data_IF_726635183368
#
_entry.id   IF_726635183368
#
_cell.length_a   1.000
_cell.length_b   1.000
_cell.length_c   1.000
_cell.angle_alpha   90.00
_cell.angle_beta   90.00
_cell.angle_gamma   90.00
#
_symmetry.space_group_name_H-M   'P 1'
#
loop_
_entity.id
_entity.type
_entity.pdbx_description
1 polymer ?
#
# COMPACT_ATOMS: atom_id res chain seq x y z
N UNK A 1 -10.49 12.92 8.12
CA UNK A 1 -9.71 11.71 8.34
C UNK A 1 -9.04 11.41 9.53
N UNK A 2 -9.66 10.26 9.90
CA UNK A 2 -8.47 9.53 10.81
C UNK A 2 -7.72 9.15 10.67
N UNK A 3 -6.54 9.83 10.23
CA UNK A 3 -4.79 8.97 10.51
C UNK A 3 -4.45 8.77 12.08
N UNK A 4 -4.71 7.10 11.83
CA UNK A 4 -3.59 6.76 13.41
C UNK A 4 -4.15 6.35 14.26
N UNK A 5 -5.60 6.55 14.39
CA UNK A 5 -6.02 5.39 15.17
C UNK A 5 -6.32 3.98 14.62
N UNK A 6 -5.44 3.30 15.95
CA UNK A 6 -5.10 1.37 15.03
C UNK A 6 -6.66 0.51 14.67
N UNK A 7 -6.21 0.04 13.91
CA UNK A 7 -7.13 -0.65 13.26
C UNK A 7 -8.68 -1.26 14.31
N UNK A 8 -7.63 -1.01 15.69
CA UNK A 8 -8.87 -1.65 16.73
C UNK A 8 -9.96 -1.07 17.02
N UNK A 9 -9.66 0.49 17.11
CA UNK A 9 -10.54 1.64 17.33
C UNK A 9 -11.50 1.80 15.95
N UNK A 10 -11.27 0.97 14.79
CA UNK A 10 -12.06 1.66 13.74
C UNK A 10 -13.86 0.87 13.66
N UNK A 11 -13.68 -0.35 14.47
CA UNK A 11 -14.91 -1.26 15.10
C UNK A 11 -15.85 0.07 15.89
N UNK A 12 -15.35 1.10 16.97
CA UNK A 12 -15.42 1.60 18.12
C UNK A 12 -16.15 2.69 16.75
N UNK A 13 -15.48 3.35 16.12
CA UNK A 13 -15.55 4.92 14.95
C UNK A 13 -16.99 4.54 14.74
N UNK A 14 -17.63 3.12 13.92
CA UNK A 14 -18.03 3.06 13.04
C UNK A 14 -19.75 2.97 13.60
N UNK A 15 -19.65 2.75 15.42
CA UNK A 15 -20.84 2.84 15.81
C UNK A 15 -21.46 4.27 15.96
N UNK A 16 -20.85 5.23 15.67
CA UNK A 16 -20.95 6.84 15.94
C UNK A 16 -21.06 7.14 14.39
N UNK A 17 -19.67 6.65 13.45
CA UNK A 17 -20.09 7.78 11.94
C UNK A 17 -20.33 6.44 11.19
N UNK A 18 -21.20 6.67 10.00
CA UNK A 18 -21.77 6.14 9.01
C UNK A 18 -20.74 6.97 7.58
N UNK A 19 -19.21 6.05 7.55
CA UNK A 19 -18.67 6.13 6.12
C UNK A 19 -19.59 5.67 5.23
N UNK A 20 -19.25 6.81 4.25
CA UNK A 20 -19.72 6.08 2.75
C UNK A 20 -18.80 5.13 1.93
N UNK A 21 -17.31 5.23 2.43
CA UNK A 21 -16.42 4.83 1.82
C UNK A 21 -15.17 4.30 2.75
N UNK A 22 -14.93 2.77 3.04
CA UNK A 22 -13.57 2.18 3.40
C UNK A 22 -12.13 2.78 2.64
N UNK A 23 -11.38 2.74 2.72
CA UNK A 23 -9.78 2.76 1.75
C UNK A 23 -9.03 1.78 2.67
N UNK A 24 -8.65 0.54 2.42
CA UNK A 24 -7.86 -0.58 2.29
C UNK A 24 -6.53 -0.51 1.45
N UNK A 25 -5.31 -0.05 1.93
CA UNK A 25 -3.93 0.49 1.26
C UNK A 25 -3.66 -1.07 0.89
N UNK A 26 -2.55 -1.42 2.34
CA UNK A 26 -2.12 -2.52 2.59
C UNK A 26 -2.41 -3.09 4.09
N UNK A 27 -1.93 -4.50 3.95
CA UNK A 27 -2.02 -5.05 5.73
C UNK A 27 -0.71 -5.97 5.73
N UNK A 28 0.45 -5.38 6.48
CA UNK A 28 1.78 -6.00 6.45
C UNK A 28 2.21 -6.30 8.17
N UNK A 29 2.65 -6.98 8.01
CA UNK A 29 3.11 -7.23 10.19
C UNK A 29 3.69 -5.94 10.62
N UNK A 30 2.93 -5.21 11.47
CA UNK A 30 3.20 -4.05 12.52
C UNK A 30 2.86 -4.47 13.84
N UNK A 31 3.52 -3.69 14.76
CA UNK A 31 3.19 -4.20 16.06
C UNK A 31 1.93 -4.82 16.23
N UNK A 32 2.89 -6.54 16.00
CA UNK A 32 1.83 -8.02 16.21
C UNK A 32 1.68 -7.77 17.34
N UNK A 33 2.87 -7.62 18.86
CA UNK A 33 2.14 -7.61 20.32
C UNK A 33 0.98 -6.60 20.25
N UNK A 34 0.76 -5.65 19.76
CA UNK A 34 -0.64 -4.85 19.73
C UNK A 34 -1.84 -5.11 19.13
N UNK A 35 -1.44 -6.05 18.41
CA UNK A 35 -2.41 -5.46 17.04
C UNK A 35 -2.77 -7.45 16.58
N UNK A 36 -2.08 -8.23 16.58
CA UNK A 36 -1.87 -9.84 16.61
C UNK A 36 -1.56 -9.83 15.00
N UNK A 37 -1.86 -10.85 14.61
CA UNK A 37 -1.75 -11.05 13.19
C UNK A 37 -2.10 -10.85 12.34
N UNK A 38 -2.14 -10.15 11.23
CA UNK A 38 -2.29 -9.50 10.45
C UNK A 38 -4.14 -10.22 9.51
N UNK A 39 -4.65 -11.48 9.81
CA UNK A 39 -5.69 -11.68 9.34
C UNK A 39 -6.23 -11.66 10.65
N UNK A 40 -5.73 -11.36 12.01
CA UNK A 40 -6.36 -10.70 13.08
C UNK A 40 -7.42 -9.28 13.09
N UNK A 41 -6.07 -8.57 12.61
CA UNK A 41 -6.17 -7.33 11.91
C UNK A 41 -7.48 -6.96 10.54
N UNK A 42 -7.19 -7.49 10.17
CA UNK A 42 -8.17 -7.88 8.55
C UNK A 42 -9.19 -8.22 8.97
N UNK A 43 -9.70 -9.13 9.91
CA UNK A 43 -10.94 -9.55 10.80
C UNK A 43 -11.68 -8.34 11.62
N UNK A 44 -10.83 -7.65 12.38
CA UNK A 44 -11.54 -6.66 12.99
C UNK A 44 -11.99 -5.10 12.05
N UNK A 45 -10.85 -4.71 10.74
CA UNK A 45 -10.95 -4.17 9.90
C UNK A 45 -12.75 -4.33 9.01
N UNK A 46 -12.63 -5.85 9.20
CA UNK A 46 -13.68 -5.94 8.35
C UNK A 46 -15.11 -6.27 8.99
N UNK A 47 -15.26 -6.21 10.42
CA UNK A 47 -15.85 -6.22 11.30
C UNK A 47 -16.91 -4.70 11.41
N UNK A 48 -15.70 -3.81 11.45
CA UNK A 48 -16.03 -1.95 11.20
C UNK A 48 -16.36 -2.21 10.03
N UNK A 49 -16.67 -2.62 8.73
CA UNK A 49 -17.20 -2.38 7.60
C UNK A 49 -18.02 -3.06 7.23
N UNK A 50 -18.45 -4.18 7.85
CA UNK A 50 -19.86 -4.06 8.01
C UNK A 50 -21.11 -3.80 8.68
N UNK A 51 -20.30 -3.05 10.15
CA UNK A 51 -21.37 -2.07 10.55
C UNK A 51 -21.95 -1.13 9.59
N UNK A 52 -21.28 -0.60 8.79
CA UNK A 52 -21.55 0.53 8.18
C UNK A 52 -22.00 -0.62 6.09
N UNK A 53 -23.06 -1.41 6.12
CA UNK A 53 -23.02 -2.14 4.75
C UNK A 53 -23.20 -1.22 3.59
N UNK A 54 -23.85 -0.41 3.41
CA UNK A 54 -24.02 0.38 2.31
C UNK A 54 -22.61 1.68 1.87
N UNK A 55 -21.33 1.00 2.78
CA UNK A 55 -20.64 1.89 2.72
C UNK A 55 -19.53 1.10 1.21
N UNK A 56 -18.95 1.66 0.52
CA UNK A 56 -18.17 1.04 -0.18
C UNK A 56 -16.39 0.89 0.23
N UNK A 57 -16.30 -0.49 -0.09
CA UNK A 57 -14.88 -0.89 0.10
C UNK A 57 -14.08 -0.66 -0.97
N UNK A 58 -13.39 0.35 -1.07
CA UNK A 58 -12.02 0.08 -2.42
C UNK A 58 -10.98 -0.16 -1.56
N UNK A 59 -10.39 -1.04 -1.87
CA UNK A 59 -9.20 -2.23 -1.84
C UNK A 59 -8.14 -2.25 -2.30
N UNK A 60 -6.98 -2.30 -2.25
CA UNK A 60 -5.82 -2.74 -2.77
C UNK A 60 -5.83 -4.42 -3.68
N UNK A 61 -6.27 -4.76 -4.87
CA UNK A 61 -6.66 -5.49 -5.28
C UNK A 61 -4.95 -6.64 -5.92
N UNK A 62 -3.96 -5.97 -5.64
CA UNK A 62 -3.23 -6.67 -5.56
C UNK A 62 -2.60 -7.24 -4.13
N UNK A 63 -3.19 -7.20 -3.12
CA UNK A 63 -3.34 -7.42 -2.00
C UNK A 63 -4.22 -8.96 -1.98
N UNK A 64 -3.19 -10.15 -1.83
CA UNK A 64 -4.20 -10.94 -1.27
C UNK A 64 -5.18 -10.82 -0.45
N UNK A 65 -4.95 -10.74 0.28
CA UNK A 65 -5.79 -10.81 2.03
C UNK A 65 -7.18 -9.72 1.72
N UNK A 66 -7.05 -8.69 0.51
CA UNK A 66 -8.57 -8.10 0.88
C UNK A 66 -9.12 -9.33 -0.17
N UNK A 67 -9.43 -9.55 -1.35
CA UNK A 67 -9.90 -10.99 -1.84
C UNK A 67 -10.57 -12.16 -1.21
N UNK A 68 -9.65 -11.97 0.39
CA UNK A 68 -9.87 -13.67 1.13
C UNK A 68 -11.38 -14.09 1.53
N UNK A 69 -12.22 -12.74 1.79
CA UNK A 69 -13.46 -13.26 2.58
C UNK A 69 -14.36 -12.30 2.13
N UNK A 70 -15.31 -12.65 1.71
CA UNK A 70 -17.00 -12.38 1.69
C UNK A 70 -17.22 -11.01 2.34
N UNK A 71 -17.75 -10.16 1.77
CA UNK A 71 -18.56 -9.11 2.63
C UNK A 71 -19.79 -8.50 1.79
N UNK A 72 -20.79 -8.14 2.89
CA UNK A 72 -21.99 -7.51 2.38
C UNK A 72 -21.45 -6.33 1.67
N UNK A 73 -20.42 -5.63 2.15
CA UNK A 73 -20.27 -4.32 1.45
C UNK A 73 -19.69 -4.44 -0.37
N UNK A 74 -20.58 -3.74 -0.96
CA UNK A 74 -19.66 -3.46 -2.41
C UNK A 74 -18.48 -3.37 -2.16
N UNK A 75 -17.70 -3.99 -3.12
CA UNK A 75 -16.29 -3.60 -3.65
C UNK A 75 -15.60 -2.76 -4.86
N UNK A 76 -15.08 -2.26 -4.80
CA UNK A 76 -14.02 -1.89 -5.91
C UNK A 76 -12.66 -2.03 -5.33
N UNK A 77 -11.80 -2.29 -6.66
CA UNK A 77 -10.49 -2.75 -6.48
C UNK A 77 -9.40 -1.87 -7.50
N UNK A 78 -8.07 -1.23 -7.10
CA UNK A 78 -7.28 -0.47 -7.63
C UNK A 78 -6.04 -1.00 -7.41
N UNK A 79 -5.11 -0.96 -8.50
CA UNK A 79 -4.03 -2.06 -8.65
C UNK A 79 -2.76 -2.19 -9.56
N UNK A 80 -1.78 -2.38 -9.80
CA UNK A 80 -1.31 -2.54 -11.05
C UNK A 80 -1.33 -3.02 -12.21
N UNK A 81 -1.54 -3.20 -13.05
CA UNK A 81 -1.77 -3.72 -14.32
C UNK A 81 -0.77 -3.47 -15.33
N UNK A 82 0.49 -3.05 -15.07
CA UNK A 82 1.61 -2.60 -16.04
C UNK A 82 2.37 -3.72 -16.67
N UNK A 83 3.66 -3.94 -16.29
CA UNK A 83 4.98 -5.01 -16.37
C UNK A 83 4.35 -6.47 -16.68
N UNK A 84 5.09 -6.58 -18.26
CA UNK A 84 4.85 -7.85 -19.06
C UNK A 84 4.61 -8.99 -17.55
N UNK A 85 3.61 -9.75 -18.08
CA UNK A 85 3.60 -11.17 -17.13
C UNK A 85 4.53 -11.88 -16.92
N UNK A 86 5.16 -12.08 -16.20
CA UNK A 86 6.25 -13.31 -15.58
C UNK A 86 5.94 -13.84 -14.60
N UNK A 87 5.56 -15.04 -14.52
CA UNK A 87 5.06 -16.11 -13.80
C UNK A 87 6.41 -16.23 -12.52
N UNK A 88 6.17 -15.99 -11.40
CA UNK A 88 6.62 -15.69 -9.66
C UNK A 88 5.98 -16.49 -9.09
N UNK A 89 6.79 -17.24 -8.03
CA UNK A 89 6.19 -17.62 -6.73
C UNK A 89 6.79 -16.33 -5.74
N UNK A 90 5.89 -16.58 -4.93
CA UNK A 90 5.77 -15.84 -3.52
C UNK A 90 7.18 -15.65 -2.53
N UNK A 91 7.75 -14.68 -2.43
CA UNK A 91 9.22 -14.78 -1.38
C UNK A 91 8.56 -15.42 -0.63
N UNK A 92 9.60 -16.47 -0.13
CA UNK A 92 9.50 -16.54 1.22
C UNK A 92 9.32 -16.18 2.61
N UNK A 93 9.93 -14.89 2.53
CA UNK A 93 10.07 -13.81 3.46
C UNK A 93 9.01 -12.74 3.75
N UNK A 94 7.89 -13.15 2.48
CA UNK A 94 6.39 -12.08 2.98
C UNK A 94 5.63 -12.60 3.64
N UNK A 95 4.77 -11.75 4.20
CA UNK A 95 3.53 -12.40 4.36
C UNK A 95 2.59 -12.03 3.67
N UNK A 96 1.56 -13.47 3.68
CA UNK A 96 0.77 -13.93 2.78
C UNK A 96 1.21 -14.69 1.39
N UNK A 97 2.07 -15.49 1.81
CA UNK A 97 2.80 -15.93 0.60
C UNK A 97 1.82 -17.63 0.31
N UNK A 98 0.84 -18.22 1.28
CA UNK A 98 0.35 -18.58 1.34
C UNK A 98 -1.74 -18.62 0.75
N UNK A 99 -2.39 -19.20 -0.16
CA UNK A 99 -3.59 -18.74 -0.59
C UNK A 99 -4.80 -18.82 0.61
N UNK A 100 -4.89 -17.75 0.91
CA UNK A 100 -5.82 -17.78 2.11
C UNK A 100 -7.22 -18.56 2.44
N UNK A 101 -7.28 -19.24 1.04
CA UNK A 101 -8.47 -20.49 0.58
C UNK A 101 -8.18 -21.95 1.08
N UNK A 102 -6.59 -22.55 0.95
CA UNK A 102 -6.48 -24.02 0.85
C UNK A 102 -5.24 -23.83 1.18
N UNK A 103 -4.34 -22.72 1.61
CA UNK A 103 -3.31 -22.77 1.96
C UNK A 103 -2.01 -23.27 1.19
N UNK A 104 -2.31 -23.27 -0.27
CA UNK A 104 -1.04 -23.58 -1.00
C UNK A 104 -0.50 -22.41 -1.72
N UNK A 105 0.94 -22.42 -1.91
CA UNK A 105 1.86 -21.49 -2.12
C UNK A 105 0.78 -20.40 -2.92
N UNK A 106 1.04 -18.96 -3.20
CA UNK A 106 0.56 -18.22 -4.09
C UNK A 106 1.41 -18.60 -5.22
N UNK A 107 0.96 -18.31 -6.68
CA UNK A 107 1.75 -17.89 -8.02
C UNK A 107 1.74 -16.22 -8.18
N UNK A 108 1.83 -15.64 -8.65
CA UNK A 108 2.53 -14.35 -9.41
C UNK A 108 2.74 -14.11 -10.70
N UNK A 109 1.75 -14.09 -11.74
CA UNK A 109 1.98 -12.85 -12.93
C UNK A 109 2.82 -12.07 -13.22
N UNK A 110 2.87 -11.20 -11.65
CA UNK A 110 3.65 -9.58 -11.55
C UNK A 110 3.76 -9.99 -9.53
N UNK A 111 4.51 -9.24 -9.65
CA UNK A 111 5.12 -9.30 -8.31
C UNK A 111 5.82 -7.54 -8.40
N UNK A 112 5.13 -6.68 -7.44
CA UNK A 112 5.64 -5.29 -7.39
C UNK A 112 6.71 -5.10 -6.12
N UNK A 113 5.89 -5.01 -5.03
CA UNK A 113 6.80 -5.39 -3.93
C UNK A 113 5.89 -6.13 -2.97
N UNK A 114 6.75 -6.74 -1.80
CA UNK A 114 6.49 -7.93 -0.92
C UNK A 114 5.68 -8.65 -1.79
N UNK A 115 4.39 -8.85 -1.28
CA UNK A 115 3.26 -9.84 -1.87
C UNK A 115 2.27 -8.73 -2.18
N UNK A 116 2.71 -7.92 -3.26
CA UNK A 116 1.70 -7.52 -3.79
C UNK A 116 1.60 -7.49 -5.32
N UNK A 117 0.88 -8.13 -6.11
CA UNK A 117 0.80 -8.00 -7.65
C UNK A 117 -0.61 -9.12 -7.58
N UNK A 118 -0.14 -9.06 -9.27
CA UNK A 118 -1.36 -10.12 -9.87
C UNK A 118 -1.13 -11.82 -9.33
N UNK A 119 -1.83 -12.07 -8.92
CA UNK A 119 -1.60 -13.16 -7.74
C UNK A 119 -2.56 -14.27 -8.29
N UNK A 120 -2.12 -15.50 -8.03
CA UNK A 120 -3.19 -16.63 -8.22
C UNK A 120 -2.73 -17.75 -7.56
N UNK A 121 -3.89 -18.72 -7.14
CA UNK A 121 -3.27 -20.41 -6.65
C UNK A 121 -3.79 -21.40 -7.62
N UNK A 122 -2.68 -21.80 -8.25
CA UNK A 122 -3.28 -23.16 -9.27
C UNK A 122 -3.59 -24.45 -8.64
N UNK A 123 -4.15 -24.68 -6.81
CA UNK A 123 -4.70 -25.46 -6.43
C UNK A 123 -5.76 -25.60 -6.30
N UNK A 124 -6.48 -23.88 -6.19
CA UNK A 124 -8.57 -24.17 -5.90
C UNK A 124 -8.47 -23.11 -6.61
N UNK A 125 -7.45 -22.02 -7.97
CA UNK A 125 -8.22 -21.18 -8.88
C UNK A 125 -8.42 -19.33 -7.83
N UNK A 126 -8.04 -19.64 -6.38
CA UNK A 126 -8.30 -18.11 -5.91
C UNK A 126 -7.33 -17.27 -6.63
N UNK A 127 -7.71 -15.97 -7.23
CA UNK A 127 -6.76 -15.45 -7.90
C UNK A 127 -7.39 -13.60 -7.61
N UNK A 128 -6.04 -12.55 -8.16
CA UNK A 128 -6.50 -11.47 -7.96
C UNK A 128 -8.01 -10.93 -8.56
N UNK A 129 -8.46 -10.02 -8.10
CA UNK A 129 -9.92 -9.47 -8.66
C UNK A 129 -9.27 -9.06 -10.30
N UNK A 130 -10.64 -8.41 -10.96
CA UNK A 130 -10.58 -7.32 -11.89
C UNK A 130 -10.64 -6.08 -11.23
N UNK A 131 -9.86 -5.27 -11.47
CA UNK A 131 -9.69 -3.73 -11.08
C UNK A 131 -10.56 -2.59 -11.75
N UNK A 132 -11.20 -2.17 -10.75
CA UNK A 132 -11.87 -0.31 -11.23
C UNK A 132 -10.76 0.65 -11.62
N UNK A 133 -9.65 0.55 -11.15
CA UNK A 133 -8.83 1.64 -11.02
C UNK A 133 -7.36 0.93 -11.46
N UNK A 134 -6.36 1.41 -12.42
CA UNK A 134 -5.43 0.49 -13.03
C UNK A 134 -4.23 1.25 -13.47
N UNK A 135 -3.03 1.37 -12.67
CA UNK A 135 -2.06 1.99 -13.35
C UNK A 135 -1.88 1.01 -14.00
N UNK A 136 -1.76 1.56 -15.67
CA UNK A 136 -1.68 0.46 -16.47
C UNK A 136 -0.10 1.33 -17.36
N UNK A 137 0.84 2.15 -16.60
CA UNK A 137 2.29 2.10 -17.44
C UNK A 137 2.90 2.97 -16.07
N UNK A 138 4.38 2.18 -15.94
CA UNK A 138 5.64 3.14 -15.23
C UNK A 138 6.29 3.75 -16.07
N UNK A 139 6.32 5.46 -16.26
CA UNK A 139 7.13 5.94 -17.24
C UNK A 139 8.54 6.16 -16.71
N UNK A 140 8.77 6.65 -15.51
CA UNK A 140 9.72 6.63 -14.66
C UNK A 140 9.23 6.86 -13.07
N UNK A 141 10.72 6.41 -12.53
CA UNK A 141 10.53 6.26 -10.84
C UNK A 141 12.33 6.20 -10.54
N UNK A 142 12.66 7.09 -10.07
CA UNK A 142 13.79 7.24 -9.05
C UNK A 142 13.50 7.32 -7.85
N UNK A 143 14.31 8.22 -6.92
CA UNK A 143 14.10 7.85 -5.37
C UNK A 143 13.90 9.29 -4.97
N UNK A 144 13.43 10.12 -6.32
CA UNK A 144 12.90 11.61 -5.59
C UNK A 144 11.28 11.36 -6.30
N UNK A 145 11.10 11.24 -7.33
CA UNK A 145 9.71 11.14 -8.14
C UNK A 145 9.61 10.53 -8.53
N UNK A 146 8.19 9.82 -9.44
CA UNK A 146 7.48 8.91 -10.44
C UNK A 146 6.71 9.41 -11.28
N UNK A 147 6.65 9.27 -12.52
CA UNK A 147 5.65 9.56 -13.02
C UNK A 147 5.16 8.45 -13.75
N UNK A 148 3.53 7.69 -14.03
CA UNK A 148 2.87 6.86 -14.49
C UNK A 148 1.94 7.13 -15.37
N UNK A 149 1.01 6.03 -15.71
CA UNK A 149 -0.52 6.44 -16.33
C UNK A 149 -1.16 5.74 -15.30
N UNK A 150 -2.44 6.12 -14.94
CA UNK A 150 -3.69 5.77 -14.83
C UNK A 150 -4.84 5.56 -15.72
N UNK A 151 -5.42 4.48 -15.85
CA UNK A 151 -6.72 4.56 -16.61
C UNK A 151 -6.40 5.35 -17.90
N UNK A 152 -5.38 5.62 -18.68
CA UNK A 152 -5.24 6.55 -19.71
C UNK A 152 -4.75 8.05 -19.08
N UNK A 153 -4.75 8.10 -18.17
CA UNK A 153 -4.53 9.58 -17.84
C UNK A 153 -3.16 9.50 -16.70
N UNK A 154 -1.73 10.99 -17.58
CA UNK A 154 -0.62 10.55 -16.63
C UNK A 154 -0.46 11.28 -15.74
N UNK A 155 0.31 11.44 -14.33
CA UNK A 155 0.40 11.62 -13.16
C UNK A 155 1.63 11.73 -12.89
N UNK A 156 2.36 12.33 -11.89
CA UNK A 156 3.38 12.67 -11.33
C UNK A 156 3.27 12.96 -10.34
N UNK A 157 4.70 12.22 -8.91
CA UNK A 157 4.46 12.76 -7.39
C UNK A 157 6.10 13.06 -7.54
N UNK A 158 5.99 13.81 -6.41
CA UNK A 158 7.59 14.49 -5.93
C UNK A 158 8.16 13.92 -5.06
N UNK A 159 8.05 12.68 -5.10
CA UNK A 159 8.26 11.77 -3.90
C UNK A 159 8.49 9.80 -4.66
N UNK A 160 9.78 9.49 -4.49
CA UNK A 160 9.74 8.41 -4.83
C UNK A 160 9.81 6.69 -4.27
N UNK A 161 9.76 5.70 -4.63
CA UNK A 161 9.72 4.43 -4.40
C UNK A 161 8.44 3.94 -4.42
N UNK A 162 7.90 2.73 -4.93
CA UNK A 162 6.71 1.92 -5.19
C UNK A 162 5.82 1.95 -4.53
N UNK A 163 6.14 2.04 -3.25
CA UNK A 163 5.01 2.53 -1.93
C UNK A 163 4.39 3.88 -2.02
N UNK A 164 4.83 5.06 -2.63
CA UNK A 164 4.46 6.32 -2.57
C UNK A 164 3.26 5.99 -3.92
N UNK A 165 3.92 5.33 -4.54
CA UNK A 165 3.29 5.21 -6.34
C UNK A 165 1.72 4.65 -5.72
N UNK A 166 1.35 3.22 -4.66
CA UNK A 166 1.07 2.43 -4.25
C UNK A 166 -0.31 3.75 -3.93
N UNK A 167 0.45 4.46 -2.86
CA UNK A 167 -0.76 5.73 -2.19
C UNK A 167 -1.52 6.35 -2.92
N UNK A 168 -0.06 7.04 -4.11
CA UNK A 168 -0.71 7.86 -5.41
C UNK A 168 -1.99 7.28 -5.90
N UNK A 169 -1.93 6.16 -6.54
CA UNK A 169 -2.95 5.35 -7.11
C UNK A 169 -4.26 4.56 -5.96
N UNK A 170 -4.23 4.61 -4.64
CA UNK A 170 -5.34 4.47 -4.02
C UNK A 170 -5.90 6.11 -4.05
N UNK A 171 -5.31 7.22 -3.88
CA UNK A 171 -5.53 8.67 -3.66
C UNK A 171 -6.11 8.66 -4.87
N UNK A 172 -5.86 8.76 -6.01
CA UNK A 172 -6.46 8.71 -7.41
C UNK A 172 -7.76 7.93 -7.67
N UNK A 173 -7.87 6.76 -7.35
CA UNK A 173 -8.97 5.72 -6.46
C UNK A 173 -9.82 6.56 -6.04
N UNK A 174 -9.48 6.88 -5.20
CA UNK A 174 -10.80 7.53 -4.04
C UNK A 174 -10.91 8.88 -4.75
N UNK A 175 -10.10 9.69 -5.90
CA UNK A 175 -10.74 10.92 -6.34
C UNK A 175 -12.13 10.43 -6.99
N UNK A 176 -11.27 9.60 -8.22
CA UNK A 176 -12.14 8.94 -9.45
C UNK A 176 -13.49 8.80 -8.26
N UNK A 177 -13.65 7.52 -7.78
CA UNK A 177 -14.73 7.20 -6.92
C UNK A 177 -15.75 8.56 -6.41
N UNK A 178 -15.02 9.89 -6.04
CA UNK A 178 -15.82 11.17 -6.43
C UNK A 178 -16.26 11.54 -7.63
N UNK A 179 -15.73 11.62 -8.30
CA UNK A 179 -15.62 12.04 -9.75
C UNK A 179 -14.96 13.11 -9.87
N UNK A 180 -14.17 13.53 -9.11
CA UNK A 180 -12.91 14.55 -9.16
C UNK A 180 -12.54 14.26 -10.70
N UNK A 181 -12.08 15.31 -11.26
CA UNK A 181 -11.67 15.72 -12.44
C UNK A 181 -10.04 15.45 -12.59
N UNK A 182 -9.92 14.59 -13.65
CA UNK A 182 -8.51 14.53 -14.37
C UNK A 182 -7.19 15.37 -13.28
N UNK A 183 -7.38 16.23 -14.43
CA UNK A 183 -7.09 18.16 -14.04
C UNK A 183 -6.43 18.59 -12.33
N UNK A 184 -7.42 17.90 -11.86
CA UNK A 184 -7.61 18.40 -10.18
C UNK A 184 -6.64 17.36 -9.54
N UNK A 185 -6.90 16.11 -9.97
CA UNK A 185 -6.35 14.76 -9.50
C UNK A 185 -4.64 14.94 -9.69
N UNK A 186 -4.22 15.45 -10.70
CA UNK A 186 -2.85 15.89 -11.29
C UNK A 186 -2.05 16.88 -10.18
N UNK A 187 -3.02 17.92 -9.96
CA UNK A 187 -2.89 19.10 -9.83
C UNK A 187 -2.63 18.75 -8.03
N UNK A 188 -3.27 17.56 -7.61
CA UNK A 188 -3.55 17.02 -5.82
C UNK A 188 -2.23 16.07 -5.97
N UNK A 189 -2.03 15.84 -6.70
CA UNK A 189 -0.81 14.78 -6.57
C UNK A 189 0.39 14.88 -6.52
N UNK A 190 0.66 16.38 -7.55
CA UNK A 190 2.11 17.39 -7.86
C UNK A 190 2.15 18.34 -6.41
N UNK A 191 1.30 18.29 -6.07
CA UNK A 191 1.55 19.35 -4.53
C UNK A 191 2.82 18.49 -3.43
N UNK A 192 3.60 19.62 -3.21
CA UNK A 192 4.89 19.47 -3.03
C UNK A 192 5.10 19.78 -1.56
N UNK A 193 4.31 19.63 -1.09
CA UNK A 193 4.18 19.38 0.36
C UNK A 193 4.70 18.78 1.31
N UNK A 194 6.12 18.61 1.83
CA UNK A 194 6.19 17.57 2.41
C UNK A 194 5.75 17.19 3.88
N UNK A 195 5.56 15.98 4.22
CA UNK A 195 4.77 15.76 5.62
C UNK A 195 6.25 15.24 6.55
N UNK A 196 6.91 15.93 8.22
CA UNK A 196 7.43 15.84 8.54
C UNK A 196 8.22 14.31 8.72
N UNK A 197 9.15 14.26 8.50
CA UNK A 197 9.78 12.61 8.88
C UNK A 197 9.72 11.38 7.99
N UNK A 198 9.03 11.60 6.65
CA UNK A 198 8.79 10.93 5.45
C UNK A 198 9.68 11.59 4.30
N UNK A 199 10.23 11.15 4.11
CA UNK A 199 11.41 11.65 2.59
C UNK A 199 12.12 13.07 3.11
N UNK A 200 12.72 13.87 4.38
CA UNK A 200 12.51 14.90 4.45
C UNK A 200 14.01 15.38 4.25
N UNK A 201 14.38 16.11 3.23
CA UNK A 201 15.92 16.47 2.92
C UNK A 201 16.28 17.33 3.62
N UNK A 202 17.14 17.58 4.71
CA UNK A 202 17.78 18.71 5.59
C UNK A 202 19.20 18.95 5.22
N UNK A 203 19.59 20.40 4.93
CA UNK A 203 20.73 20.58 4.72
C UNK A 203 21.98 20.61 6.45
N UNK A 204 22.45 19.97 6.58
CA UNK A 204 23.87 19.75 7.21
C UNK A 204 25.00 20.23 7.39
N UNK A 205 25.35 21.56 7.14
CA UNK A 205 26.47 21.97 6.79
C UNK A 205 26.16 22.15 5.21
N UNK A 206 27.39 21.63 4.43
CA UNK A 206 27.43 21.41 3.08
C UNK A 206 27.08 20.19 2.46
N UNK A 207 26.57 19.70 3.35
CA UNK A 207 26.01 18.11 2.59
C UNK A 207 24.35 18.12 3.55
N UNK A 208 23.83 17.38 2.00
CA UNK A 208 22.21 17.04 2.78
C UNK A 208 22.16 15.84 2.78
N UNK A 209 21.15 15.72 4.01
CA UNK A 209 20.97 14.62 4.85
C UNK A 209 19.05 14.14 4.55
N UNK A 210 19.09 13.44 3.97
CA UNK A 210 17.47 12.42 3.71
C UNK A 210 16.71 11.98 4.88
N UNK A 211 15.82 12.10 5.85
CA UNK A 211 15.46 11.11 6.87
C UNK A 211 14.29 10.56 6.40
N UNK A 212 14.40 9.36 6.76
CA UNK A 212 13.26 8.18 6.34
C UNK A 212 13.03 7.70 7.73
N UNK A 213 11.82 7.63 7.75
CA UNK A 213 10.59 6.95 8.72
C UNK A 213 10.80 5.69 8.82
N UNK A 214 11.25 4.50 9.55
CA UNK A 214 10.83 3.41 8.89
C UNK A 214 10.04 2.28 9.92
N UNK A 215 9.23 1.84 10.27
CA UNK A 215 8.50 1.26 11.07
C UNK A 215 8.56 -0.48 11.13
N UNK A 216 8.32 -1.07 9.95
CA UNK A 216 8.83 -2.55 9.97
C UNK A 216 9.38 -2.90 8.64
N UNK A 217 9.86 -4.42 8.71
CA UNK A 217 10.82 -4.74 7.67
C UNK A 217 10.73 -4.61 6.11
N UNK A 218 9.02 -4.96 5.64
CA UNK A 218 8.81 -4.52 4.47
C UNK A 218 9.01 -3.03 4.03
N UNK A 219 8.68 -2.04 4.98
CA UNK A 219 8.86 -0.28 5.01
C UNK A 219 10.30 -0.22 4.86
N UNK A 220 11.65 -1.15 5.69
CA UNK A 220 12.81 -1.27 5.32
C UNK A 220 13.34 -1.27 4.09
N UNK A 221 12.91 -2.19 3.44
CA UNK A 221 12.98 -2.85 2.18
C UNK A 221 12.57 -2.58 1.13
N UNK A 222 11.89 -1.39 1.11
CA UNK A 222 11.10 -0.35 0.45
C UNK A 222 12.01 0.61 0.25
N UNK A 223 12.47 1.14 1.09
CA UNK A 223 13.49 2.58 1.98
C UNK A 223 15.14 1.50 0.99
N UNK A 224 15.13 0.71 1.19
CA UNK A 224 16.54 0.06 0.57
C UNK A 224 16.51 -0.20 -1.53
N UNK A 225 15.49 -0.47 -1.46
CA UNK A 225 15.19 -0.64 -3.04
C UNK A 225 14.52 0.66 -3.66
N UNK A 226 13.88 2.14 -3.01
CA UNK A 226 14.43 3.26 -3.10
C UNK A 226 15.74 3.94 -3.43
N UNK A 227 16.52 3.67 -2.38
CA UNK A 227 17.80 4.09 -2.19
C UNK A 227 18.60 3.45 -3.70
N UNK A 228 18.68 2.29 -3.64
CA UNK A 228 18.95 1.52 -4.93
C UNK A 228 19.18 2.28 -6.40
N UNK A 229 17.80 3.56 -6.59
CA UNK A 229 17.75 4.13 -7.67
C UNK A 229 18.14 5.59 -8.09
N UNK A 230 19.03 5.92 -6.57
CA UNK A 230 19.94 7.07 -6.87
C UNK A 230 20.94 7.07 -7.58
N UNK A 231 21.02 7.85 -8.76
CA UNK A 231 22.15 7.78 -9.32
C UNK A 231 23.38 8.01 -8.91
N UNK A 232 23.52 8.54 -7.35
CA UNK A 232 24.76 9.35 -7.00
C UNK A 232 25.15 7.92 -5.99
N UNK A 233 26.53 8.14 -5.08
CA UNK A 233 27.21 7.67 -4.13
C UNK A 233 26.22 8.51 -2.99
N UNK A 234 25.96 7.62 -1.86
CA UNK A 234 25.34 7.97 -0.44
C UNK A 234 26.32 7.17 0.63
N UNK A 235 26.32 7.99 1.69
CA UNK A 235 26.05 6.92 3.59
C UNK A 235 24.80 6.93 3.83
N UNK A 236 24.95 5.42 4.36
CA UNK A 236 23.81 5.40 4.98
C UNK A 236 24.11 5.31 7.00
N UNK A 237 23.44 5.89 7.39
CA UNK A 237 23.29 5.80 8.81
C UNK A 237 21.83 4.86 9.06
N UNK A 238 21.58 3.96 10.20
CA UNK A 238 20.37 3.36 10.42
C UNK A 238 20.50 3.51 12.26
N UNK A 239 19.56 4.22 12.70
CA UNK A 239 19.26 4.24 14.07
C UNK A 239 18.02 3.47 14.45
N UNK A 240 18.31 2.27 14.94
CA UNK A 240 17.46 1.46 15.74
C UNK A 240 17.23 1.70 17.60
N UNK A 241 15.95 1.84 17.56
CA UNK A 241 15.30 2.26 18.83
C UNK A 241 15.06 1.05 19.64
N UNK A 242 16.24 -0.07 20.49
CA UNK A 242 15.79 -1.11 21.14
C UNK A 242 15.03 -1.07 21.97
N UNK A 243 14.76 0.17 22.82
CA UNK A 243 13.75 0.46 23.87
C UNK A 243 12.43 1.05 23.85
N UNK A 244 11.35 0.38 23.23
CA UNK A 244 10.83 0.77 22.83
C UNK A 244 9.19 -0.20 22.90
N UNK A 245 8.03 0.64 23.04
CA UNK A 245 6.80 0.06 23.64
C UNK A 245 5.81 -0.20 22.16
N UNK A 246 6.53 -0.64 21.15
CA UNK A 246 5.77 -0.67 19.93
C UNK A 246 5.69 -2.63 19.75
N UNK A 247 6.70 -2.61 20.57
CA UNK A 247 6.98 -4.06 20.61
C UNK A 247 8.51 -4.56 19.71
N UNK A 248 8.84 -5.85 20.39
CA UNK A 248 10.27 -6.31 19.90
C UNK A 248 9.37 -7.05 18.06
N UNK A 249 10.19 -6.48 17.35
CA UNK A 249 10.20 -6.96 16.09
C UNK A 249 11.35 -7.83 15.46
#
# INVERSE_FOLDING_TARGET
ASRGLGDVYKRQVTKYIQPKLFVFTNIFRDQMDRYGEIYTTYRLIMEGAAAAPEATILCNGDSPIFNSKETVNPRKYYGFNHLPPKEQLAHYNTDGVLCPKCNHILHYKMITYANLGDYYCPNCGFKRPELDVQLTEMVRMDNTSADFVIDGEEYGIAVGGMYNVYNALAATAVAEYYQVAPDKIRAGLAYDEKVFGRQETIKVGDKECTLVLVKNPVGLNQVIDMMGLAPYSFSLVSLLNANYADGID
#
